data_IF_644122543221
#
_entry.id   IF_644122543221
#
_cell.length_a   1.000
_cell.length_b   1.000
_cell.length_c   1.000
_cell.angle_alpha   90.00
_cell.angle_beta   90.00
_cell.angle_gamma   90.00
#
_symmetry.space_group_name_H-M   'P 1'
#
loop_
_entity.id
_entity.type
_entity.pdbx_description
1 polymer ?
#
# COMPACT_ATOMS: atom_id res chain seq x y z
N UNK A 1 -72.27 17.20 -31.64
CA UNK A 1 -71.11 16.52 -31.64
C UNK A 1 -70.04 16.95 -30.41
N UNK A 2 -69.08 16.57 -29.81
CA UNK A 2 -69.11 16.16 -28.53
C UNK A 2 -68.88 17.05 -27.56
N UNK A 3 -68.92 17.01 -26.46
CA UNK A 3 -67.83 17.77 -25.04
C UNK A 3 -67.03 16.80 -24.88
N UNK A 4 -65.86 17.17 -25.16
CA UNK A 4 -64.79 16.48 -24.57
C UNK A 4 -64.44 16.25 -22.66
N UNK A 5 -64.66 15.50 -22.44
CA UNK A 5 -64.27 15.06 -21.12
C UNK A 5 -63.34 15.32 -20.60
N UNK A 6 -62.61 15.98 -19.37
CA UNK A 6 -61.94 15.49 -18.47
C UNK A 6 -61.36 14.38 -18.03
N UNK A 7 -60.11 13.99 -18.22
CA UNK A 7 -59.61 12.71 -17.58
C UNK A 7 -58.33 13.38 -16.64
N UNK A 8 -58.58 13.12 -15.56
CA UNK A 8 -57.59 13.44 -14.45
C UNK A 8 -56.45 12.92 -14.13
N UNK A 9 -54.74 13.07 -14.32
CA UNK A 9 -53.49 12.36 -14.50
C UNK A 9 -52.90 12.33 -13.20
N UNK A 10 -52.77 10.78 -13.08
CA UNK A 10 -52.19 10.43 -11.64
C UNK A 10 -50.34 11.31 -11.10
N UNK A 11 -51.01 11.80 -10.02
CA UNK A 11 -49.64 12.36 -9.74
C UNK A 11 -48.75 11.54 -9.45
N UNK A 12 -47.08 11.65 -9.39
CA UNK A 12 -46.01 11.38 -9.70
C UNK A 12 -45.44 12.28 -8.38
N UNK A 13 -45.28 11.88 -7.32
CA UNK A 13 -44.54 12.64 -5.84
C UNK A 13 -43.31 11.86 -6.50
N UNK A 14 -42.52 12.87 -6.15
CA UNK A 14 -41.09 13.23 -6.67
C UNK A 14 -40.55 13.44 -5.04
N UNK A 15 -40.17 12.89 -4.40
CA UNK A 15 -39.32 13.26 -2.80
C UNK A 15 -38.16 13.85 -3.64
N UNK A 16 -37.57 14.66 -3.22
CA UNK A 16 -36.19 15.14 -3.62
C UNK A 16 -35.31 15.12 -2.37
N UNK A 17 -34.26 13.96 -2.33
CA UNK A 17 -32.86 13.73 -1.34
C UNK A 17 -32.18 14.84 -1.59
N UNK A 18 -32.05 16.19 -0.97
CA UNK A 18 -30.70 17.22 -0.80
C UNK A 18 -29.92 16.63 0.20
N UNK A 19 -28.64 16.08 -0.71
CA UNK A 19 -27.53 15.59 -0.16
C UNK A 19 -26.40 17.05 -0.31
N UNK A 20 -26.32 17.79 0.96
CA UNK A 20 -25.50 19.19 1.32
C UNK A 20 -24.20 19.02 1.12
N UNK A 21 -23.73 19.13 0.50
CA UNK A 21 -21.96 19.66 0.12
C UNK A 21 -21.55 20.42 0.91
N UNK A 22 -20.72 19.66 2.03
CA UNK A 22 -19.35 20.84 2.78
C UNK A 22 -18.46 20.45 2.20
N UNK A 23 -18.08 21.85 1.49
CA UNK A 23 -16.73 21.99 1.06
C UNK A 23 -15.26 22.62 1.99
N UNK A 24 -14.75 21.84 2.45
CA UNK A 24 -13.69 22.16 3.23
C UNK A 24 -12.08 22.27 2.30
N UNK A 25 -10.99 23.13 2.03
CA UNK A 25 -10.39 23.53 1.49
C UNK A 25 -9.35 22.95 1.10
N UNK A 26 -8.46 22.88 0.42
CA UNK A 26 -7.15 22.33 -0.38
C UNK A 26 -6.24 23.24 0.40
N UNK A 27 -5.54 23.33 0.90
CA UNK A 27 -4.16 23.47 1.43
C UNK A 27 -3.11 22.58 1.83
N UNK A 28 -1.99 22.43 0.86
CA UNK A 28 -0.77 21.44 0.36
C UNK A 28 -0.20 21.41 1.16
N UNK A 29 0.43 20.04 1.51
CA UNK A 29 1.37 19.57 2.16
C UNK A 29 2.71 18.78 0.88
N UNK A 30 3.62 19.72 0.82
CA UNK A 30 4.64 19.28 0.40
C UNK A 30 5.94 18.56 1.42
N UNK A 31 5.90 17.49 1.25
CA UNK A 31 6.65 16.20 2.06
C UNK A 31 7.95 16.33 2.28
N UNK A 32 8.50 16.13 3.29
CA UNK A 32 9.86 15.53 3.86
C UNK A 32 9.92 14.43 5.47
N UNK A 33 10.65 13.74 4.60
CA UNK A 33 10.12 12.69 5.64
C UNK A 33 11.16 12.62 6.65
N UNK A 34 10.59 12.10 7.62
CA UNK A 34 11.39 11.94 9.52
C UNK A 34 12.22 11.15 9.54
N UNK A 35 13.45 11.37 9.39
CA UNK A 35 14.75 10.51 9.86
C UNK A 35 14.98 10.59 11.87
N UNK A 36 15.02 9.01 12.37
CA UNK A 36 14.89 9.22 13.81
C UNK A 36 16.72 8.69 13.92
N UNK A 37 17.00 9.83 14.88
CA UNK A 37 18.50 9.55 15.31
C UNK A 37 18.44 10.26 16.89
N UNK A 38 18.33 9.74 18.25
CA UNK A 38 18.09 10.64 19.32
C UNK A 38 19.46 11.55 20.02
N UNK A 39 18.80 12.17 20.97
CA UNK A 39 19.63 12.95 21.90
C UNK A 39 20.37 13.50 21.82
N UNK A 40 20.61 14.70 22.75
CA UNK A 40 20.33 15.71 23.69
C UNK A 40 20.20 16.97 23.70
N UNK A 41 20.02 17.39 25.02
CA UNK A 41 20.05 19.26 25.63
C UNK A 41 19.17 20.08 24.89
N UNK A 42 17.97 20.45 25.82
CA UNK A 42 17.75 21.56 26.22
C UNK A 42 17.73 23.03 25.37
N UNK A 43 16.75 23.95 25.18
CA UNK A 43 16.08 24.99 25.75
C UNK A 43 14.61 25.45 25.83
N UNK A 44 14.26 26.15 26.66
CA UNK A 44 12.87 26.50 27.21
C UNK A 44 11.96 26.67 25.86
N UNK A 45 10.89 26.63 26.39
CA UNK A 45 9.88 27.55 25.85
C UNK A 45 8.17 27.25 25.62
N UNK A 46 7.22 27.05 26.36
CA UNK A 46 5.70 27.22 26.01
C UNK A 46 4.92 25.67 24.99
N UNK A 47 4.01 24.70 25.63
CA UNK A 47 3.94 23.27 24.43
C UNK A 47 2.20 24.42 23.96
N UNK A 48 2.64 24.26 22.77
CA UNK A 48 1.42 24.09 22.04
C UNK A 48 0.88 22.45 21.67
N UNK A 49 -0.56 22.98 22.38
CA UNK A 49 -1.13 21.24 22.09
C UNK A 49 -1.21 20.32 21.10
N UNK A 50 -0.35 18.69 21.40
CA UNK A 50 -0.99 17.80 20.74
C UNK A 50 -0.80 16.20 21.50
N UNK A 51 -0.87 16.05 23.11
CA UNK A 51 -0.25 15.26 23.88
C UNK A 51 -1.27 14.89 24.86
N UNK A 52 -2.18 15.65 24.79
CA UNK A 52 -3.49 15.28 26.11
C UNK A 52 -4.37 13.92 25.80
N UNK A 53 -4.41 13.96 24.75
CA UNK A 53 -5.46 12.54 24.48
C UNK A 53 -4.56 11.27 24.76
N UNK A 54 -3.35 11.06 24.42
CA UNK A 54 -2.63 9.93 24.72
C UNK A 54 -2.55 9.86 26.18
N UNK A 55 -2.03 10.84 26.92
CA UNK A 55 -2.43 10.82 28.64
C UNK A 55 -3.09 10.36 29.02
N UNK A 56 -4.21 10.91 28.62
CA UNK A 56 -5.96 10.04 29.09
C UNK A 56 -6.24 8.53 28.80
N UNK A 57 -5.11 8.25 28.20
CA UNK A 57 -5.60 6.57 26.90
C UNK A 57 -4.83 5.86 28.45
N UNK A 58 -3.12 6.03 28.33
CA UNK A 58 -2.40 5.69 29.40
C UNK A 58 -3.24 5.75 30.65
N UNK A 59 -3.57 6.72 31.20
CA UNK A 59 -4.27 6.68 32.66
C UNK A 59 -5.36 5.83 32.81
N UNK A 60 -6.16 5.92 31.90
CA UNK A 60 -7.62 4.78 32.15
C UNK A 60 -7.16 3.75 31.75
N UNK A 61 -5.92 2.85 31.09
CA UNK A 61 -5.55 1.77 31.39
C UNK A 61 -4.66 1.30 32.51
N UNK A 62 -3.75 1.89 32.84
CA UNK A 62 -3.69 1.65 34.31
C UNK A 62 -4.50 1.83 35.45
N UNK A 63 -5.30 2.11 35.47
CA UNK A 63 -6.42 2.28 36.23
C UNK A 63 -7.29 1.18 35.89
N UNK A 64 -7.46 0.86 35.09
CA UNK A 64 -7.88 -0.46 34.66
C UNK A 64 -7.29 -1.67 35.19
N UNK A 65 -5.92 -1.52 34.93
CA UNK A 65 -5.17 -2.69 35.56
C UNK A 65 -4.89 -2.76 36.78
N UNK A 66 -5.03 -1.74 37.59
CA UNK A 66 -4.86 -1.65 38.86
C UNK A 66 -6.56 -1.59 39.90
N UNK A 67 -7.30 -2.02 38.96
CA UNK A 67 -9.27 -2.51 39.80
C UNK A 67 -8.84 -4.38 39.43
N UNK A 68 -8.26 -4.66 38.18
CA UNK A 68 -8.21 -6.02 38.08
C UNK A 68 -7.18 -6.94 39.02
N UNK A 69 -6.13 -6.23 39.88
CA UNK A 69 -5.22 -6.80 40.54
C UNK A 69 -5.52 -6.96 41.71
N UNK A 70 -6.55 -6.33 42.07
CA UNK A 70 -6.95 -6.12 43.74
C UNK A 70 -7.47 -7.37 44.04
N UNK A 71 -7.88 -8.36 43.16
CA UNK A 71 -8.76 -9.16 43.36
C UNK A 71 -8.38 -11.00 43.73
N UNK A 72 -7.08 -10.78 44.00
CA UNK A 72 -6.25 -12.20 44.17
C UNK A 72 -4.96 -11.88 45.15
N UNK A 73 -5.37 -11.76 46.56
CA UNK A 73 -4.56 -12.38 47.53
C UNK A 73 -5.11 -12.29 49.31
N UNK A 74 -5.68 -12.69 49.47
CA UNK A 74 -5.41 -12.67 50.90
C UNK A 74 -5.71 -14.32 51.67
N UNK A 75 -4.29 -15.42 51.43
CA UNK A 75 -4.10 -16.13 52.63
C UNK A 75 -2.77 -15.96 53.22
N UNK A 76 -2.72 -15.03 54.26
CA UNK A 76 -1.89 -15.52 55.57
C UNK A 76 -1.93 -14.83 57.05
N UNK A 77 -2.93 -15.46 58.31
CA UNK A 77 -2.36 -15.35 59.59
C UNK A 77 -1.94 -14.27 60.12
N UNK A 78 -3.01 -13.52 60.92
CA UNK A 78 -2.54 -12.44 62.21
C UNK A 78 -3.41 -12.44 63.20
N UNK A 79 -3.42 -12.65 64.42
CA UNK A 79 -3.91 -12.96 65.91
C UNK A 79 -4.77 -11.32 65.84
N UNK A 80 -5.94 -11.30 66.67
CA UNK A 80 -6.42 -10.32 67.90
C UNK A 80 -6.69 -8.88 67.49
N UNK A 81 -7.91 -8.48 66.85
CA UNK A 81 -7.97 -7.18 67.46
C UNK A 81 -9.54 -6.70 66.65
N UNK A 82 -10.90 -6.79 67.44
CA UNK A 82 -11.71 -5.91 67.79
C UNK A 82 -12.44 -5.78 66.66
N UNK A 83 -13.40 -6.57 65.90
CA UNK A 83 -14.64 -6.33 65.18
C UNK A 83 -15.44 -4.84 64.97
N UNK A 84 -15.34 -4.68 63.87
CA UNK A 84 -16.26 -3.85 63.32
C UNK A 84 -16.77 -4.53 61.31
N UNK A 85 -17.95 -5.13 61.79
CA UNK A 85 -17.91 -5.43 60.75
C UNK A 85 -18.30 -4.60 59.04
N UNK A 86 -17.35 -4.63 58.39
CA UNK A 86 -17.77 -3.57 56.90
C UNK A 86 -18.27 -4.28 56.09
N UNK A 87 -19.69 -4.45 56.38
CA UNK A 87 -21.16 -4.85 55.32
C UNK A 87 -20.22 -4.19 53.69
N UNK A 88 -19.98 -5.48 53.19
CA UNK A 88 -19.74 -5.39 51.93
C UNK A 88 -21.13 -5.74 51.49
N UNK A 89 -22.01 -4.38 51.24
CA UNK A 89 -23.50 -4.53 50.59
C UNK A 89 -23.09 -4.59 48.93
N UNK A 90 -23.45 -5.71 48.83
CA UNK A 90 -23.68 -6.35 47.24
C UNK A 90 -23.70 -4.97 46.06
N UNK A 91 -22.16 -5.31 45.69
CA UNK A 91 -22.23 -5.13 44.12
C UNK A 91 -22.97 -6.01 43.10
N UNK A 92 -23.54 -5.14 42.72
CA UNK A 92 -24.80 -5.50 42.25
C UNK A 92 -23.58 -6.50 40.29
N UNK A 93 -24.35 -7.16 39.67
CA UNK A 93 -23.63 -7.28 38.75
C UNK A 93 -23.91 -6.43 37.76
N UNK A 94 -23.12 -5.15 37.53
CA UNK A 94 -22.78 -4.45 36.79
C UNK A 94 -22.95 -4.97 35.06
N UNK A 95 -24.32 -4.34 34.69
CA UNK A 95 -24.79 -5.01 33.23
C UNK A 95 -23.60 -4.44 32.26
N UNK A 96 -22.46 -4.80 31.94
CA UNK A 96 -21.55 -5.04 31.21
C UNK A 96 -22.25 -5.20 29.43
N UNK A 97 -23.32 -5.52 29.27
CA UNK A 97 -23.54 -6.25 28.09
C UNK A 97 -23.55 -5.09 27.22
N UNK A 98 -23.83 -3.86 27.77
CA UNK A 98 -23.70 -2.73 26.63
C UNK A 98 -22.36 -2.16 26.32
N UNK A 99 -21.45 -2.52 27.20
CA UNK A 99 -19.94 -2.16 26.60
C UNK A 99 -19.40 -3.14 25.81
N UNK A 100 -19.92 -4.34 25.71
CA UNK A 100 -19.42 -5.37 24.88
C UNK A 100 -20.37 -5.20 23.61
N UNK A 101 -21.13 -4.76 23.06
CA UNK A 101 -21.57 -4.45 22.43
C UNK A 101 -21.32 -3.18 21.91
N UNK A 102 -20.71 -1.93 22.04
CA UNK A 102 -19.94 -0.80 21.65
C UNK A 102 -18.48 -1.26 21.03
N UNK A 103 -18.25 -2.16 21.88
CA UNK A 103 -17.20 -2.82 21.58
C UNK A 103 -16.87 -4.05 20.25
N UNK A 104 -18.12 -4.06 20.38
CA UNK A 104 -18.38 -5.24 18.87
C UNK A 104 -19.04 -4.23 17.73
N UNK A 105 -19.55 -2.86 17.72
CA UNK A 105 -19.45 -2.18 16.60
C UNK A 105 -18.71 -1.52 16.58
N UNK A 106 -17.23 -1.15 17.10
CA UNK A 106 -16.45 -0.21 17.04
C UNK A 106 -15.34 -1.06 16.12
N UNK A 107 -15.28 -2.31 16.52
CA UNK A 107 -14.38 -3.50 15.39
C UNK A 107 -15.26 -3.58 14.19
N UNK A 108 -16.57 -3.79 14.37
CA UNK A 108 -16.95 -3.99 12.84
C UNK A 108 -16.70 -2.68 12.06
N UNK A 109 -17.02 -1.81 12.35
CA UNK A 109 -16.79 0.21 11.81
C UNK A 109 -15.66 -0.20 11.36
N UNK A 110 -14.47 -0.17 12.10
CA UNK A 110 -12.75 -0.04 11.85
C UNK A 110 -12.60 -1.36 10.90
N UNK A 111 -13.21 -2.57 10.77
CA UNK A 111 -13.36 -3.59 9.73
C UNK A 111 -13.96 -3.02 8.16
N UNK A 112 -14.68 -2.82 8.56
CA UNK A 112 -15.48 -1.73 7.40
C UNK A 112 -14.26 -0.38 6.56
N UNK A 113 -13.93 0.48 7.69
CA UNK A 113 -13.32 1.19 7.38
C UNK A 113 -12.45 0.85 6.03
N UNK A 114 -11.64 0.17 7.20
CA UNK A 114 -10.13 -0.71 6.63
C UNK A 114 -10.36 -0.94 5.27
N UNK A 115 -11.91 -2.14 5.23
CA UNK A 115 -11.80 -2.66 3.77
C UNK A 115 -11.94 -1.59 2.97
N UNK A 116 -13.01 -0.23 2.97
CA UNK A 116 -13.13 0.84 1.80
C UNK A 116 -11.64 1.44 1.78
N UNK A 117 -10.83 1.59 2.73
CA UNK A 117 -9.34 2.34 2.64
C UNK A 117 -9.02 1.85 1.60
N UNK A 118 -8.69 0.13 1.79
CA UNK A 118 -8.11 -0.66 1.05
C UNK A 118 -8.65 -0.56 -0.35
N UNK A 119 -10.20 -1.14 -1.05
CA UNK A 119 -10.90 -1.09 -2.36
C UNK A 119 -10.23 0.26 -2.79
N UNK A 120 -10.36 1.94 -1.65
CA UNK A 120 -10.08 3.10 -2.35
C UNK A 120 -8.59 3.22 -2.73
N UNK A 121 -7.40 2.68 -2.38
CA UNK A 121 -6.50 2.37 -2.40
C UNK A 121 -6.08 1.73 -3.71
N UNK A 122 -6.38 0.65 -3.64
CA UNK A 122 -6.39 -0.18 -4.77
C UNK A 122 -6.97 0.35 -6.11
N UNK A 123 -7.94 1.26 -6.04
CA UNK A 123 -9.14 2.08 -7.34
C UNK A 123 -7.98 2.84 -8.08
N UNK A 124 -7.30 3.53 -6.82
CA UNK A 124 -6.06 4.66 -6.95
C UNK A 124 -5.05 4.28 -7.68
N UNK A 125 -4.55 2.59 -7.23
CA UNK A 125 -3.35 2.37 -7.80
C UNK A 125 -3.71 1.90 -9.21
N UNK A 126 -5.51 1.48 -9.54
CA UNK A 126 -5.19 1.06 -10.96
C UNK A 126 -5.51 2.35 -11.83
N UNK A 127 -6.02 3.42 -11.42
CA UNK A 127 -5.93 4.66 -12.10
C UNK A 127 -4.62 5.03 -12.55
N UNK A 128 -3.62 5.45 -11.39
CA UNK A 128 -2.16 5.16 -11.70
C UNK A 128 -1.67 4.88 -12.89
N UNK A 129 -1.76 3.12 -12.77
CA UNK A 129 -1.27 2.42 -13.90
C UNK A 129 -1.72 2.59 -14.72
N UNK A 130 -2.68 2.81 -15.34
CA UNK A 130 -3.83 2.96 -16.35
C UNK A 130 -3.16 4.48 -16.87
N UNK A 131 -2.91 5.54 -16.31
CA UNK A 131 -2.56 6.86 -16.53
C UNK A 131 -0.79 6.84 -17.11
N UNK A 132 -0.02 5.98 -16.25
CA UNK A 132 1.12 5.61 -16.68
C UNK A 132 1.39 4.94 -17.92
N UNK A 133 0.84 4.18 -17.60
CA UNK A 133 0.89 3.40 -19.24
C UNK A 133 0.67 4.02 -20.53
N UNK A 134 -0.89 4.86 -20.44
CA UNK A 134 -1.18 6.00 -21.51
C UNK A 134 -0.13 7.17 -21.98
N UNK A 135 0.27 7.28 -20.86
CA UNK A 135 1.59 8.11 -20.47
C UNK A 135 3.00 7.85 -21.44
N UNK A 136 3.35 6.79 -21.19
CA UNK A 136 4.37 6.05 -21.75
C UNK A 136 3.94 5.48 -23.33
N UNK A 137 2.59 5.22 -23.74
CA UNK A 137 1.96 5.00 -25.10
C UNK A 137 2.14 6.19 -25.79
N UNK A 138 1.60 7.71 -25.61
CA UNK A 138 2.12 9.21 -26.12
C UNK A 138 3.51 9.64 -26.24
N UNK A 139 4.33 8.56 -25.47
CA UNK A 139 6.08 9.04 -25.77
C UNK A 139 7.07 8.16 -26.55
N UNK A 140 6.05 6.88 -26.66
CA UNK A 140 6.19 5.44 -28.00
C UNK A 140 5.87 6.10 -29.19
N UNK A 141 4.74 6.64 -29.49
CA UNK A 141 4.05 7.36 -30.77
C UNK A 141 5.33 7.67 -31.49
N UNK A 142 6.33 8.67 -30.94
CA UNK A 142 7.08 9.38 -31.78
C UNK A 142 8.58 8.42 -31.97
N UNK A 143 8.72 7.40 -32.06
CA UNK A 143 9.55 7.05 -31.96
C UNK A 143 10.09 5.78 -33.11
N UNK A 144 10.99 5.94 -34.24
CA UNK A 144 11.47 5.22 -35.08
C UNK A 144 10.89 3.84 -35.04
N UNK A 145 10.28 3.49 -35.98
CA UNK A 145 9.57 1.90 -35.54
C UNK A 145 10.67 1.07 -36.84
N UNK A 146 11.60 0.56 -36.31
CA UNK A 146 12.83 0.06 -36.57
C UNK A 146 12.70 -1.30 -35.56
N UNK A 147 12.66 -2.77 -35.73
CA UNK A 147 12.37 -4.00 -34.86
C UNK A 147 11.48 -4.30 -33.42
N UNK A 148 10.77 -5.22 -33.48
CA UNK A 148 9.56 -5.53 -32.10
C UNK A 148 9.00 -4.26 -31.80
N UNK A 149 8.36 -3.76 -31.92
CA UNK A 149 7.55 -2.68 -31.45
C UNK A 149 7.08 -3.41 -29.96
N UNK A 150 7.26 -2.68 -28.70
CA UNK A 150 6.14 -2.56 -27.79
C UNK A 150 5.21 -3.12 -27.96
N UNK A 151 4.19 -3.22 -28.85
CA UNK A 151 3.26 -3.12 -29.40
C UNK A 151 2.77 -4.80 -29.65
N UNK A 152 3.62 -5.42 -29.30
CA UNK A 152 3.61 -7.24 -29.74
C UNK A 152 3.72 -7.60 -27.76
N UNK A 153 3.53 -6.71 -27.18
CA UNK A 153 3.62 -6.98 -25.62
C UNK A 153 2.34 -6.75 -25.28
N UNK A 154 1.57 -7.77 -25.26
CA UNK A 154 -0.15 -7.48 -24.49
C UNK A 154 0.01 -6.77 -23.51
N UNK A 155 -1.08 -5.86 -23.26
CA UNK A 155 -1.08 -4.57 -22.75
C UNK A 155 -1.41 -5.47 -20.83
N UNK A 156 -0.58 -5.08 -20.03
CA UNK A 156 -0.82 -5.52 -18.39
C UNK A 156 -2.52 -4.99 -17.88
N UNK A 157 -3.37 -5.90 -17.40
CA UNK A 157 -4.64 -5.71 -16.81
C UNK A 157 -3.85 -5.46 -15.78
N UNK A 158 -4.75 -4.34 -15.29
CA UNK A 158 -4.52 -4.04 -14.01
C UNK A 158 -6.00 -4.21 -13.43
N UNK A 159 -7.15 -4.06 -14.06
CA UNK A 159 -8.14 -4.07 -13.33
C UNK A 159 -8.86 -5.49 -12.78
N UNK A 160 -8.28 -6.39 -13.11
CA UNK A 160 -8.38 -7.93 -12.00
C UNK A 160 -8.06 -7.54 -10.58
N UNK A 161 -7.51 -6.66 -10.63
CA UNK A 161 -7.21 -6.13 -8.81
C UNK A 161 -5.68 -6.66 -8.29
N UNK A 162 -5.28 -6.55 -7.28
CA UNK A 162 -3.80 -6.66 -6.46
C UNK A 162 -3.74 -8.18 -6.45
N UNK A 163 -4.64 -8.79 -5.52
CA UNK A 163 -4.25 -10.57 -5.20
C UNK A 163 -4.16 -11.27 -6.36
N UNK A 164 -4.86 -11.14 -7.64
CA UNK A 164 -4.93 -11.74 -9.05
C UNK A 164 -3.85 -10.84 -9.72
N UNK A 165 -3.40 -10.02 -9.79
CA UNK A 165 -2.18 -9.16 -10.50
C UNK A 165 -1.01 -10.02 -10.24
N UNK A 166 -1.18 -9.87 -8.72
CA UNK A 166 0.07 -10.70 -7.86
C UNK A 166 0.41 -12.18 -8.31
N UNK A 167 -0.83 -12.84 -8.09
CA UNK A 167 -1.01 -14.21 -8.75
C UNK A 167 -0.54 -14.39 -9.91
N UNK A 168 -1.07 -13.66 -11.14
CA UNK A 168 -0.41 -13.97 -12.79
C UNK A 168 0.68 -14.01 -12.39
N UNK A 169 0.78 -12.28 -12.12
CA UNK A 169 3.03 -12.35 -12.60
C UNK A 169 3.31 -13.17 -11.56
N UNK A 170 3.76 -13.29 -10.66
CA UNK A 170 3.97 -14.72 -9.61
C UNK A 170 4.66 -15.41 -10.40
N UNK A 171 3.64 -16.10 -11.05
CA UNK A 171 3.47 -17.67 -11.76
C UNK A 171 4.76 -17.38 -12.74
N UNK A 172 4.23 -16.31 -13.64
CA UNK A 172 4.65 -16.02 -15.19
C UNK A 172 6.27 -15.43 -14.82
N UNK A 173 6.26 -14.69 -13.83
CA UNK A 173 8.32 -14.29 -13.42
C UNK A 173 8.84 -15.23 -12.91
N UNK A 174 8.41 -16.53 -12.41
CA UNK A 174 8.56 -17.78 -11.38
C UNK A 174 9.13 -18.70 -12.02
N UNK A 175 8.58 -18.47 -13.58
CA UNK A 175 8.72 -19.94 -14.53
C UNK A 175 10.20 -18.86 -15.21
N UNK A 176 9.78 -17.69 -15.56
CA UNK A 176 10.91 -17.05 -16.87
C UNK A 176 12.32 -17.10 -15.67
N UNK A 177 12.07 -17.01 -14.18
CA UNK A 177 13.56 -17.20 -13.43
C UNK A 177 13.83 -18.02 -13.14
N UNK A 178 13.08 -19.23 -13.64
CA UNK A 178 13.49 -20.99 -13.52
C UNK A 178 15.39 -21.25 -13.13
N UNK A 179 15.64 -21.65 -12.34
CA UNK A 179 17.01 -22.22 -12.54
C UNK A 179 18.45 -20.70 -12.45
N UNK A 180 17.72 -19.95 -12.23
CA UNK A 180 18.49 -18.65 -11.92
C UNK A 180 18.63 -18.31 -10.17
N UNK A 181 19.67 -17.04 -10.17
CA UNK A 181 20.11 -16.56 -8.39
C UNK A 181 18.79 -16.16 -8.18
N UNK A 182 17.65 -15.40 -9.18
CA UNK A 182 16.81 -15.04 -8.87
C UNK A 182 15.24 -15.80 -8.62
N UNK A 183 15.55 -16.97 -8.98
CA UNK A 183 14.42 -18.15 -8.89
C UNK A 183 13.80 -18.09 -7.41
N UNK A 184 11.72 -18.14 -7.53
CA UNK A 184 11.24 -17.91 -6.56
C UNK A 184 10.91 -16.30 -6.01
N UNK A 185 11.66 -15.65 -5.94
CA UNK A 185 10.88 -14.09 -6.50
C UNK A 185 9.87 -13.08 -7.15
N UNK A 186 9.45 -14.31 -7.94
CA UNK A 186 8.29 -13.81 -8.94
C UNK A 186 7.59 -12.97 -8.01
N UNK A 187 6.58 -13.73 -7.25
CA UNK A 187 6.11 -12.81 -6.36
C UNK A 187 6.58 -11.17 -5.74
N UNK A 188 7.91 -10.92 -5.17
CA UNK A 188 8.41 -10.33 -4.79
C UNK A 188 8.44 -8.90 -5.99
N UNK A 189 8.47 -9.43 -6.98
CA UNK A 189 8.70 -8.67 -8.51
C UNK A 189 7.33 -8.23 -8.78
N UNK A 190 6.19 -9.06 -8.44
CA UNK A 190 4.79 -8.74 -8.93
C UNK A 190 4.31 -7.90 -8.28
N UNK A 191 4.50 -7.91 -6.54
CA UNK A 191 4.24 -7.04 -5.73
C UNK A 191 4.79 -5.79 -5.73
N UNK A 192 6.56 -5.43 -5.92
CA UNK A 192 7.16 -4.25 -5.66
C UNK A 192 6.19 -3.64 -7.36
N UNK A 193 6.32 -4.01 -8.43
CA UNK A 193 5.53 -3.59 -9.68
C UNK A 193 4.15 -3.32 -9.43
N UNK A 194 3.84 -3.91 -8.45
CA UNK A 194 2.26 -3.45 -8.48
C UNK A 194 2.04 -2.11 -7.16
N UNK A 195 3.38 -2.16 -6.82
CA UNK A 195 3.32 -0.83 -5.71
C UNK A 195 3.93 0.40 -5.68
N UNK A 196 4.43 0.00 -7.60
CA UNK A 196 5.30 1.25 -8.02
C UNK A 196 4.53 1.44 -9.22
N UNK A 197 3.49 0.39 -9.64
CA UNK A 197 2.71 1.02 -10.93
C UNK A 197 3.50 1.02 -12.42
N UNK A 198 4.49 0.27 -12.23
CA UNK A 198 5.17 -0.22 -13.37
C UNK A 198 4.66 -1.34 -14.10
N UNK A 199 5.73 -1.75 -15.16
CA UNK A 199 5.42 -2.79 -16.11
C UNK A 199 5.88 -4.21 -15.21
N UNK A 200 5.48 -5.18 -14.70
CA UNK A 200 5.97 -6.47 -13.75
C UNK A 200 6.99 -7.23 -14.95
N UNK A 201 6.95 -6.92 -16.15
CA UNK A 201 7.99 -7.50 -17.08
C UNK A 201 9.62 -7.02 -16.88
N UNK A 202 9.29 -5.59 -16.80
CA UNK A 202 10.51 -4.40 -17.04
C UNK A 202 11.73 -5.19 -16.21
N UNK A 203 11.61 -5.10 -15.06
CA UNK A 203 12.88 -5.10 -14.00
C UNK A 203 13.10 -6.82 -14.43
N UNK A 204 12.39 -7.70 -14.33
CA UNK A 204 13.00 -8.84 -14.51
C UNK A 204 13.55 -9.02 -15.81
N UNK A 205 13.11 -8.47 -17.25
CA UNK A 205 13.66 -8.38 -17.87
C UNK A 205 15.04 -7.47 -18.05
N UNK A 206 15.63 -6.33 -17.53
CA UNK A 206 16.59 -5.94 -17.11
C UNK A 206 17.41 -6.79 -16.73
N UNK A 207 17.17 -7.69 -15.32
CA UNK A 207 18.15 -8.36 -14.84
C UNK A 207 18.82 -9.12 -15.47
N UNK A 208 17.90 -10.07 -16.35
CA UNK A 208 18.92 -10.78 -17.83
C UNK A 208 19.58 -10.04 -18.17
N UNK A 209 19.20 -9.09 -18.73
CA UNK A 209 19.92 -8.53 -20.28
C UNK A 209 21.23 -7.77 -19.32
N UNK A 210 21.34 -7.89 -17.77
CA UNK A 210 22.78 -6.97 -17.03
C UNK A 210 23.49 -8.21 -16.43
N UNK A 211 22.87 -9.09 -16.30
CA UNK A 211 23.49 -9.71 -15.09
C UNK A 211 23.26 -11.80 -15.72
N UNK A 212 22.39 -12.42 -16.59
CA UNK A 212 21.63 -13.25 -16.70
C UNK A 212 20.91 -13.81 -15.80
N UNK A 213 20.28 -13.10 -15.19
CA UNK A 213 19.24 -13.11 -13.70
C UNK A 213 19.78 -13.16 -12.92
N UNK A 214 20.71 -12.75 -12.36
CA UNK A 214 22.00 -12.64 -11.04
C UNK A 214 22.77 -13.44 -10.96
N UNK A 215 23.23 -14.12 -12.53
CA UNK A 215 24.21 -14.87 -12.25
C UNK A 215 25.36 -14.50 -12.37
N UNK A 216 25.60 -13.33 -13.39
CA UNK A 216 26.92 -12.37 -13.33
C UNK A 216 26.71 -11.09 -12.32
N UNK A 217 26.55 -10.98 -11.78
CA UNK A 217 26.20 -9.43 -10.89
C UNK A 217 27.71 -8.89 -11.04
N UNK A 218 28.00 -7.42 -10.92
CA UNK A 218 28.79 -7.09 -10.96
C UNK A 218 29.24 -6.62 -9.53
N UNK A 219 28.40 -6.29 -8.62
CA UNK A 219 28.31 -6.69 -7.29
C UNK A 219 27.61 -7.37 -6.43
N UNK A 220 27.33 -7.61 -5.13
CA UNK A 220 26.29 -8.36 -4.19
C UNK A 220 25.15 -7.81 -4.23
N UNK A 221 24.28 -8.89 -5.30
CA UNK A 221 22.49 -8.85 -5.11
C UNK A 221 22.14 -7.59 -6.24
N UNK A 222 23.23 -7.29 -7.17
CA UNK A 222 22.68 -5.98 -7.95
C UNK A 222 22.47 -7.21 -9.40
N UNK A 223 21.52 -7.00 -9.91
CA UNK A 223 21.37 -8.08 -10.66
C UNK A 223 21.42 -7.17 -11.88
N UNK A 224 21.18 -5.97 -12.04
CA UNK A 224 20.72 -4.57 -13.04
C UNK A 224 21.80 -3.39 -13.59
N UNK A 225 22.93 -4.06 -12.84
CA UNK A 225 24.00 -2.87 -13.15
C UNK A 225 23.80 -1.61 -12.79
N UNK A 226 22.66 -1.40 -11.43
CA UNK A 226 22.11 -0.68 -10.82
C UNK A 226 23.01 0.31 -10.19
N UNK A 227 23.61 1.76 -10.57
CA UNK A 227 24.30 2.42 -9.65
C UNK A 227 25.82 1.73 -9.42
N UNK A 228 26.41 2.46 -8.25
CA UNK A 228 27.88 2.09 -8.02
C UNK A 228 27.88 1.06 -6.62
N UNK A 229 27.09 0.25 -6.17
CA UNK A 229 26.61 -0.21 -5.17
C UNK A 229 25.83 -1.93 -5.11
N UNK A 230 25.73 -2.36 -4.09
CA UNK A 230 25.23 -4.13 -3.91
C UNK A 230 24.15 -3.82 -2.88
N UNK A 231 23.80 -5.00 -2.53
CA UNK A 231 22.45 -5.10 -1.53
C UNK A 231 23.08 -6.57 -0.35
N UNK A 232 21.99 -6.60 0.33
CA UNK A 232 22.61 -7.51 1.56
C UNK A 232 21.47 -8.89 1.06
N UNK A 233 20.71 -8.32 0.59
CA UNK A 233 19.70 -9.42 0.30
C UNK A 233 18.81 -9.33 -1.34
N UNK A 234 18.40 -10.73 -2.06
CA UNK A 234 17.54 -10.27 -3.24
C UNK A 234 16.26 -9.00 -3.03
N UNK A 235 15.26 -9.59 -1.90
CA UNK A 235 14.18 -8.85 -1.73
C UNK A 235 14.22 -7.18 -1.90
N UNK A 236 15.20 -6.44 -0.86
CA UNK A 236 15.70 -5.31 -0.87
C UNK A 236 15.98 -4.57 -2.53
N UNK A 237 16.79 -5.40 -3.17
CA UNK A 237 17.30 -5.31 -4.33
C UNK A 237 15.96 -4.93 -5.13
N UNK A 238 15.65 -6.11 -5.13
CA UNK A 238 14.46 -5.96 -6.09
C UNK A 238 13.69 -4.66 -5.71
N UNK A 239 12.89 -4.50 -4.48
CA UNK A 239 11.80 -3.35 -4.00
C UNK A 239 12.62 -2.54 -4.23
N UNK A 240 14.03 -2.08 -4.20
CA UNK A 240 14.18 -0.61 -4.83
C UNK A 240 14.57 -0.51 -6.04
N UNK A 241 14.54 -1.43 -6.67
CA UNK A 241 15.14 -1.50 -8.15
C UNK A 241 13.77 -0.85 -9.05
N UNK A 242 12.64 -1.61 -8.64
CA UNK A 242 11.68 -1.02 -9.01
C UNK A 242 10.78 -0.16 -8.65
N UNK A 243 11.25 0.66 -7.28
CA UNK A 243 10.91 1.73 -7.08
C UNK A 243 11.47 2.77 -7.59
N UNK A 244 12.87 2.35 -7.91
CA UNK A 244 13.93 3.72 -9.12
C UNK A 244 13.59 3.48 -10.04
N UNK A 245 12.62 2.36 -10.70
CA UNK A 245 12.42 2.55 -12.26
C UNK A 245 11.20 3.49 -12.21
N UNK A 246 10.14 3.57 -11.56
CA UNK A 246 8.90 4.29 -11.06
C UNK A 246 9.44 5.63 -11.58
N UNK A 247 10.59 5.81 -10.14
CA UNK A 247 10.12 7.07 -9.99
C UNK A 247 11.25 7.86 -10.78
N UNK A 248 12.23 7.22 -11.59
CA UNK A 248 13.26 8.11 -12.55
C UNK A 248 12.65 7.59 -14.08
N UNK A 249 12.06 6.46 -14.17
CA UNK A 249 12.06 6.62 -16.05
C UNK A 249 10.27 6.14 -16.36
N UNK A 250 9.55 5.78 -15.31
CA UNK A 250 7.87 5.76 -15.23
C UNK A 250 7.66 4.67 -15.09
N UNK A 251 6.46 4.24 -16.69
CA UNK A 251 5.70 3.12 -16.29
C UNK A 251 6.51 1.28 -16.86
N UNK A 252 7.49 1.74 -18.08
CA UNK A 252 8.03 0.67 -18.94
C UNK A 252 9.06 1.22 -19.91
N UNK A 253 9.53 0.17 -20.47
CA UNK A 253 10.56 0.57 -21.36
C UNK A 253 10.17 1.29 -22.24
N UNK A 254 11.22 2.26 -22.74
CA UNK A 254 11.01 3.05 -23.92
C UNK A 254 12.73 3.40 -24.90
N UNK A 255 13.07 3.53 -26.10
CA UNK A 255 13.81 4.06 -26.21
C UNK A 255 14.90 5.14 -25.40
N UNK A 256 13.74 6.03 -25.04
CA UNK A 256 14.90 7.27 -24.25
C UNK A 256 14.83 6.74 -22.46
N UNK A 257 14.55 5.74 -22.24
CA UNK A 257 14.60 5.35 -21.30
C UNK A 257 15.71 4.72 -21.03
N UNK A 258 15.54 3.48 -22.35
CA UNK A 258 17.33 2.68 -22.67
C UNK A 258 18.46 3.35 -22.82
N UNK A 259 18.30 4.60 -23.49
CA UNK A 259 19.39 5.71 -23.40
C UNK A 259 19.88 6.81 -22.30
N UNK A 260 18.72 6.08 -21.26
CA UNK A 260 18.95 6.94 -19.94
C UNK A 260 19.37 5.89 -19.21
N UNK A 261 19.38 4.60 -19.35
CA UNK A 261 20.08 3.41 -18.66
C UNK A 261 21.10 3.09 -19.10
N UNK A 262 21.69 2.82 -20.47
CA UNK A 262 22.63 2.66 -20.81
C UNK A 262 23.08 2.92 -21.96
N UNK A 263 23.65 4.31 -21.63
CA UNK A 263 23.72 5.22 -23.17
C UNK A 263 24.92 4.86 -23.75
N UNK A 264 25.94 4.51 -23.96
CA UNK A 264 26.73 3.68 -24.58
C UNK A 264 26.04 2.89 -26.01
N UNK A 265 25.20 1.92 -25.49
CA UNK A 265 24.92 0.67 -26.38
C UNK A 265 23.35 0.52 -26.18
N UNK A 266 22.39 1.49 -26.02
CA UNK A 266 20.77 2.03 -25.54
C UNK A 266 20.47 1.22 -26.39
N UNK A 267 20.09 1.55 -27.92
CA UNK A 267 19.66 0.98 -29.15
C UNK A 267 19.82 -0.96 -28.76
N UNK A 268 20.58 -1.31 -29.00
CA UNK A 268 20.77 -2.77 -28.63
C UNK A 268 20.62 -3.39 -27.09
N UNK A 269 20.97 -2.86 -26.22
CA UNK A 269 20.40 -2.96 -24.77
C UNK A 269 18.42 -3.08 -25.00
N UNK A 270 18.14 -1.88 -25.39
CA UNK A 270 16.66 -1.77 -25.63
C UNK A 270 15.78 -3.20 -26.07
N UNK A 271 16.46 -3.40 -27.59
CA UNK A 271 15.84 -4.76 -28.10
C UNK A 271 16.19 -5.75 -27.57
N UNK A 272 17.60 -6.16 -26.50
CA UNK A 272 17.43 -7.15 -26.00
C UNK A 272 16.80 -7.02 -25.06
N UNK A 273 16.41 -6.19 -23.85
CA UNK A 273 15.50 -6.12 -22.76
C UNK A 273 13.88 -6.28 -23.39
N UNK A 274 13.84 -5.74 -24.17
CA UNK A 274 12.24 -6.34 -25.09
C UNK A 274 12.08 -8.05 -25.67
N UNK A 275 13.02 -7.84 -25.85
CA UNK A 275 13.11 -9.67 -26.19
C UNK A 275 13.04 -10.60 -25.13
N UNK A 276 13.24 -10.05 -24.01
CA UNK A 276 13.55 -11.04 -22.49
C UNK A 276 11.97 -10.36 -21.97
N UNK A 277 11.42 -9.19 -22.31
CA UNK A 277 9.99 -8.61 -21.92
C UNK A 277 9.06 -9.88 -22.49
N UNK A 278 9.15 -10.23 -23.73
CA UNK A 278 8.35 -10.89 -24.63
C UNK A 278 8.36 -12.72 -24.09
N UNK A 279 9.05 -12.89 -23.39
CA UNK A 279 9.24 -14.44 -22.40
C UNK A 279 8.77 -14.54 -21.33
N UNK A 280 8.27 -13.28 -20.66
CA UNK A 280 7.55 -13.42 -19.35
C UNK A 280 5.75 -13.25 -19.50
#
# INVERSE_FOLDING_TARGET
>A
MPKKRRVPSPYTGVVALVVGVASFGLAGVLGFSIASAGADMQVAGQPVGLDVEAAHIQQAKSQAAAYMFTGQASEAQGEEGLAEPVSIESAAPRDISAGIEAIEAQEEADRVAAEEQARATELLRIANAQKARAAQEEQSASEPVTATPMSELEPVDWSVGRDAFIAEWTERIDAYLAGTNLAGYGRTFATAAWDNSIDPRWSPAISNTESSNGKQCFLPFNAWGWGDHGWTNWEDAIVEHVSGLSAGYGYSLTLANAYKYCPPNYERWYYHTLGQMALI
#
